data_IF_098896735953
#
_entry.id   IF_098896735953
#
_cell.length_a   1.000
_cell.length_b   1.000
_cell.length_c   1.000
_cell.angle_alpha   90.00
_cell.angle_beta   90.00
_cell.angle_gamma   90.00
#
_symmetry.space_group_name_H-M   'P 1'
#
loop_
_entity.id
_entity.type
_entity.pdbx_description
1 polymer ?
#
# COMPACT_ATOMS: atom_id res chain seq x y z
N UNK A 1 44.44 -7.47 -44.89
CA UNK A 1 43.68 -6.50 -44.70
C UNK A 1 42.82 -6.76 -43.77
N UNK A 2 42.96 -5.71 -42.40
CA UNK A 2 42.24 -5.38 -41.29
C UNK A 2 40.96 -4.58 -41.07
N UNK A 3 39.98 -5.34 -40.11
CA UNK A 3 38.87 -4.85 -40.09
C UNK A 3 38.94 -4.56 -38.90
N UNK A 4 39.39 -3.22 -38.29
CA UNK A 4 38.32 -3.12 -36.64
C UNK A 4 36.86 -2.33 -36.88
N UNK A 5 36.22 -2.60 -35.84
CA UNK A 5 35.08 -2.20 -35.58
C UNK A 5 34.30 -3.66 -34.99
N UNK A 6 33.19 -3.05 -33.59
CA UNK A 6 33.22 -1.50 -33.45
C UNK A 6 32.44 -2.34 -31.79
N UNK A 7 32.83 -1.83 -30.45
CA UNK A 7 32.42 -2.01 -29.03
C UNK A 7 30.98 -1.63 -29.31
N UNK A 8 30.17 -2.68 -29.24
CA UNK A 8 28.64 -2.42 -28.29
C UNK A 8 28.48 -2.35 -26.92
N UNK A 9 28.37 -0.86 -26.27
CA UNK A 9 28.12 -0.46 -25.22
C UNK A 9 26.72 -1.05 -25.57
N UNK A 10 26.41 -1.91 -24.61
CA UNK A 10 25.16 -2.34 -24.15
C UNK A 10 24.21 -1.78 -23.04
N UNK A 11 23.50 -0.62 -23.43
CA UNK A 11 23.27 0.46 -22.33
C UNK A 11 22.23 -0.21 -21.16
N UNK A 12 22.31 -0.11 -20.05
CA UNK A 12 21.79 -0.53 -18.92
C UNK A 12 20.36 -0.25 -18.60
N UNK A 13 19.00 -1.53 -19.42
CA UNK A 13 18.32 -1.23 -19.31
C UNK A 13 18.02 -2.17 -17.40
N UNK A 14 17.45 -1.77 -16.71
CA UNK A 14 17.22 -1.96 -15.43
C UNK A 14 16.85 -0.91 -14.55
N UNK A 15 15.75 0.01 -14.76
CA UNK A 15 15.36 1.05 -13.55
C UNK A 15 13.66 0.35 -13.68
N UNK A 16 13.43 -0.61 -13.02
CA UNK A 16 12.23 -1.13 -12.70
C UNK A 16 11.47 -0.24 -11.68
N UNK A 17 11.24 0.83 -11.73
CA UNK A 17 10.11 1.26 -11.05
C UNK A 17 9.76 0.96 -9.27
N UNK A 18 10.31 0.92 -8.80
CA UNK A 18 9.66 0.82 -7.60
C UNK A 18 8.34 2.29 -7.30
N UNK A 19 7.52 1.76 -8.00
CA UNK A 19 6.36 3.18 -7.95
C UNK A 19 5.20 2.33 -7.21
N UNK A 20 5.76 2.18 -5.29
CA UNK A 20 5.30 1.53 -4.77
C UNK A 20 4.67 0.84 -3.79
N UNK A 21 5.60 0.12 -3.47
CA UNK A 21 5.54 -0.96 -2.58
C UNK A 21 4.29 -0.18 -1.40
N UNK A 22 3.02 -1.21 -1.56
CA UNK A 22 2.00 -0.90 -0.46
C UNK A 22 2.05 -1.35 1.68
N UNK A 23 3.43 -1.82 1.29
CA UNK A 23 3.66 -2.33 2.87
C UNK A 23 4.03 -0.83 3.39
N UNK A 24 3.91 -0.98 4.72
CA UNK A 24 4.30 0.10 5.23
C UNK A 24 5.60 0.53 4.85
N UNK A 25 6.48 -0.40 5.42
CA UNK A 25 7.96 -0.17 5.13
C UNK A 25 8.28 -1.26 4.27
N UNK A 26 9.53 -0.99 3.80
CA UNK A 26 9.90 -2.39 2.65
C UNK A 26 10.53 -3.72 3.96
N UNK A 27 10.58 -3.09 4.93
CA UNK A 27 11.66 -4.30 5.72
C UNK A 27 10.23 -4.80 6.94
N UNK A 28 8.96 -4.43 6.73
CA UNK A 28 7.91 -4.68 6.98
C UNK A 28 7.44 -6.03 7.75
N UNK A 29 7.41 -6.21 8.91
CA UNK A 29 7.35 -7.71 9.31
C UNK A 29 8.66 -8.60 9.10
N UNK A 30 10.08 -8.09 9.32
CA UNK A 30 11.26 -8.89 8.96
C UNK A 30 11.84 -10.05 10.01
N UNK A 31 11.07 -9.38 11.18
CA UNK A 31 11.60 -10.48 12.33
C UNK A 31 10.33 -10.72 13.10
N UNK A 32 9.12 -11.14 11.81
CA UNK A 32 8.08 -11.93 12.28
C UNK A 32 7.81 -12.87 11.02
N UNK A 33 6.28 -13.13 10.93
CA UNK A 33 5.60 -14.11 9.93
C UNK A 33 4.61 -13.36 9.13
N UNK A 34 4.40 -13.06 8.00
CA UNK A 34 3.25 -12.64 7.22
C UNK A 34 2.19 -13.69 7.25
N UNK A 35 0.56 -13.00 7.99
CA UNK A 35 -0.30 -14.07 7.92
C UNK A 35 -1.67 -12.97 7.25
N UNK A 36 -2.33 -14.39 6.34
CA UNK A 36 -2.99 -13.20 5.39
C UNK A 36 -4.72 -13.63 6.24
N UNK A 37 -5.65 -12.30 6.67
CA UNK A 37 -6.55 -12.36 7.70
C UNK A 37 -7.95 -12.30 6.85
N UNK A 38 -7.96 -11.59 5.99
CA UNK A 38 -9.00 -11.46 5.10
C UNK A 38 -8.41 -10.63 3.34
N UNK A 39 -9.46 -11.37 2.46
CA UNK A 39 -9.90 -10.23 0.70
C UNK A 39 -10.77 -9.40 1.22
N UNK A 40 -10.33 -8.18 0.49
CA UNK A 40 -11.37 -6.84 0.66
C UNK A 40 -11.51 -6.86 -0.86
N UNK A 41 -12.87 -6.01 -1.32
CA UNK A 41 -12.85 -5.16 -2.23
C UNK A 41 -13.83 -4.47 -1.84
N UNK A 42 -13.25 -3.06 -1.98
CA UNK A 42 -14.36 -1.45 -1.83
C UNK A 42 -14.28 -0.93 -3.39
N UNK A 43 -15.85 -1.00 -3.29
CA UNK A 43 -16.09 0.12 -4.63
C UNK A 43 -16.37 1.95 -4.02
N UNK A 44 -16.41 2.79 -5.12
CA UNK A 44 -16.64 4.00 -4.82
C UNK A 44 -17.28 4.66 -3.97
N UNK A 45 -18.19 4.17 -3.12
CA UNK A 45 -19.23 4.70 -2.10
C UNK A 45 -18.18 4.22 -0.68
N UNK A 46 -17.51 3.62 -0.67
CA UNK A 46 -16.76 2.62 0.60
C UNK A 46 -15.72 3.48 0.61
N UNK A 47 -14.67 3.83 -0.91
CA UNK A 47 -14.11 5.02 -0.89
C UNK A 47 -13.98 6.18 -0.36
N UNK A 48 -15.45 6.62 -1.08
CA UNK A 48 -15.91 8.04 -0.85
C UNK A 48 -16.09 7.90 0.53
N UNK A 49 -16.42 7.02 1.62
CA UNK A 49 -16.63 7.47 2.84
C UNK A 49 -15.43 7.43 3.63
N UNK A 50 -14.43 6.42 3.16
CA UNK A 50 -13.88 7.09 3.95
C UNK A 50 -12.80 7.84 4.38
N UNK A 51 -13.19 8.84 3.54
CA UNK A 51 -12.45 10.36 3.59
C UNK A 51 -13.07 11.40 3.86
N UNK A 52 -14.51 11.36 4.39
CA UNK A 52 -15.99 12.10 4.97
C UNK A 52 -15.62 12.55 6.46
N UNK A 53 -15.17 11.75 7.32
CA UNK A 53 -15.00 11.62 8.74
C UNK A 53 -14.17 12.56 8.63
N UNK A 54 -14.05 13.49 9.94
CA UNK A 54 -13.56 14.33 10.19
C UNK A 54 -11.77 13.72 10.48
N UNK A 55 -10.89 14.27 9.87
CA UNK A 55 -9.73 13.53 9.99
C UNK A 55 -8.40 14.33 10.75
N UNK A 56 -9.28 14.14 12.30
CA UNK A 56 -8.80 14.21 13.19
C UNK A 56 -8.05 13.11 13.71
N UNK A 57 -7.09 12.51 12.94
CA UNK A 57 -6.67 11.20 13.45
C UNK A 57 -6.85 10.33 14.03
N UNK A 58 -7.67 10.42 14.64
CA UNK A 58 -8.21 9.63 15.78
C UNK A 58 -8.72 8.14 15.46
N UNK A 59 -9.63 8.11 14.67
CA UNK A 59 -10.29 6.26 14.32
C UNK A 59 -9.56 5.40 13.47
N UNK A 60 -8.79 6.06 12.56
CA UNK A 60 -7.63 4.69 11.79
C UNK A 60 -6.42 4.45 13.14
N UNK A 61 -6.12 5.34 14.33
CA UNK A 61 -5.36 4.28 15.02
C UNK A 61 -5.18 3.16 15.54
N UNK A 62 -6.18 2.57 15.36
CA UNK A 62 -5.92 1.27 15.97
C UNK A 62 -5.13 0.10 15.08
N UNK A 63 -4.68 0.55 14.04
CA UNK A 63 -3.60 -0.32 12.78
C UNK A 63 -2.04 0.75 12.86
N UNK A 64 -1.14 0.84 13.69
CA UNK A 64 -0.01 0.98 13.29
C UNK A 64 0.20 2.04 12.20
N UNK A 65 -0.25 2.80 11.36
CA UNK A 65 -0.13 4.07 10.73
C UNK A 65 0.72 4.98 11.38
N UNK A 66 0.28 5.22 12.52
CA UNK A 66 1.08 6.55 13.22
C UNK A 66 2.59 6.15 14.21
N UNK A 67 2.60 5.05 14.10
CA UNK A 67 3.33 4.19 14.59
C UNK A 67 5.13 3.76 13.70
N UNK A 68 4.22 4.21 12.26
CA UNK A 68 5.21 4.00 11.77
C UNK A 68 6.07 5.07 10.98
N UNK A 69 5.13 6.57 11.55
CA UNK A 69 6.10 7.79 10.88
C UNK A 69 5.47 8.24 9.89
N UNK A 70 3.96 7.59 9.15
CA UNK A 70 3.12 7.89 7.65
C UNK A 70 2.34 9.26 8.48
N UNK A 71 2.57 10.13 7.87
CA UNK A 71 2.29 12.02 7.89
C UNK A 71 0.84 11.91 8.33
N UNK A 72 -0.16 12.65 8.96
CA UNK A 72 -1.38 12.87 8.82
C UNK A 72 -1.96 12.50 7.66
N UNK A 73 -2.69 11.27 7.67
CA UNK A 73 -3.26 10.74 6.38
C UNK A 73 -4.27 12.13 5.77
N UNK A 74 -3.90 13.30 4.56
CA UNK A 74 -5.00 13.83 4.16
C UNK A 74 -5.36 13.72 2.96
N UNK A 75 -6.65 12.62 2.96
CA UNK A 75 -7.46 12.41 2.13
C UNK A 75 -7.11 13.44 0.51
N UNK A 76 -6.16 12.75 -0.02
CA UNK A 76 -6.27 13.35 -1.38
C UNK A 76 -5.80 14.88 -1.70
N UNK A 77 -5.15 15.20 -0.78
CA UNK A 77 -4.11 16.36 -1.03
C UNK A 77 -3.03 16.42 -1.92
N UNK A 78 -2.56 14.99 -2.48
CA UNK A 78 -1.74 14.66 -3.59
C UNK A 78 -2.33 13.26 -3.96
N UNK A 79 -2.41 13.29 -5.36
CA UNK A 79 -3.51 12.09 -6.11
C UNK A 79 -4.41 11.61 -5.75
N UNK A 80 -5.47 12.69 -5.87
CA UNK A 80 -6.52 12.30 -5.01
C UNK A 80 -7.66 11.01 -4.80
N UNK A 81 -7.88 10.31 -6.54
CA UNK A 81 -8.26 9.10 -6.31
C UNK A 81 -7.54 7.94 -6.13
N UNK A 82 -6.57 8.21 -6.11
CA UNK A 82 -5.12 6.87 -5.60
C UNK A 82 -5.50 6.85 -3.78
N UNK A 83 -5.02 8.24 -3.38
CA UNK A 83 -4.56 8.33 -1.93
C UNK A 83 -5.75 8.01 -1.42
N UNK A 84 -7.47 7.89 -1.58
CA UNK A 84 -8.22 8.01 -1.13
C UNK A 84 -8.66 6.46 -0.98
N UNK A 85 -8.27 5.67 -1.95
CA UNK A 85 -8.77 4.15 -2.42
C UNK A 85 -7.54 3.52 -1.13
N UNK A 86 -6.17 4.04 -1.20
CA UNK A 86 -5.00 3.51 -0.46
C UNK A 86 -5.32 3.71 1.30
N UNK A 87 -5.64 5.19 1.64
CA UNK A 87 -6.32 5.39 2.78
C UNK A 87 -7.73 4.31 3.34
N UNK A 88 -8.69 3.66 2.23
CA UNK A 88 -9.62 2.91 2.46
C UNK A 88 -8.96 1.57 2.45
N UNK A 89 -8.37 1.24 2.19
CA UNK A 89 -7.89 -0.20 2.10
C UNK A 89 -7.05 -0.66 3.14
N UNK A 90 -5.99 0.73 3.73
CA UNK A 90 -5.17 0.13 5.08
C UNK A 90 -6.48 0.17 6.31
N UNK A 91 -7.47 1.18 5.93
CA UNK A 91 -8.84 1.47 6.91
C UNK A 91 -9.01 0.03 7.00
N UNK A 92 -9.77 -0.21 6.43
CA UNK A 92 -10.19 -1.79 6.35
C UNK A 92 -9.29 -3.02 6.61
N UNK A 93 -8.14 -3.06 6.20
CA UNK A 93 -7.10 -4.33 7.07
C UNK A 93 -7.05 -3.38 8.54
N UNK A 94 -7.00 -2.32 8.96
CA UNK A 94 -7.14 -1.78 10.53
C UNK A 94 -7.69 -2.52 11.29
N UNK A 95 -8.97 -3.43 10.56
CA UNK A 95 -9.97 -3.85 11.37
C UNK A 95 -9.39 -5.26 12.25
N UNK A 96 -8.45 -5.50 11.43
CA UNK A 96 -7.94 -7.27 12.01
C UNK A 96 -6.77 -6.72 13.04
N UNK A 97 -5.86 -5.36 12.91
CA UNK A 97 -5.35 -5.53 14.05
C UNK A 97 -5.19 -6.11 15.09
N UNK A 98 -3.95 -6.55 15.98
CA UNK A 98 -4.09 -6.57 17.15
C UNK A 98 -2.73 -5.77 18.04
N UNK A 99 -3.57 -5.63 19.40
CA UNK A 99 -2.49 -4.85 20.38
C UNK A 99 -1.26 -5.47 20.59
N UNK A 100 0.19 -4.84 20.47
CA UNK A 100 1.37 -5.02 20.91
C UNK A 100 2.32 -3.95 21.12
N UNK A 101 2.96 -4.37 22.22
CA UNK A 101 4.11 -3.49 22.65
C UNK A 101 5.44 -3.81 20.94
N UNK A 102 5.47 -4.27 20.41
CA UNK A 102 6.15 -4.48 18.99
C UNK A 102 5.72 -3.61 17.95
N UNK A 103 6.59 -2.61 17.29
CA UNK A 103 6.24 -1.82 16.53
C UNK A 103 6.10 -2.27 15.22
N UNK A 104 5.55 -3.56 15.08
CA UNK A 104 5.56 -3.99 14.08
C UNK A 104 4.58 -5.21 13.86
N UNK A 105 4.50 -5.66 14.96
CA UNK A 105 3.65 -6.97 15.51
C UNK A 105 2.21 -6.90 15.69
N UNK A 106 1.21 -7.37 14.84
CA UNK A 106 -0.09 -7.35 15.48
C UNK A 106 -0.46 -6.08 14.36
N UNK A 107 0.50 -5.16 13.87
CA UNK A 107 -0.20 -4.68 12.56
C UNK A 107 -0.39 -5.17 11.29
N UNK A 108 -1.27 -4.26 10.64
CA UNK A 108 -1.79 -4.87 9.15
C UNK A 108 -1.46 -4.02 8.44
N UNK A 109 -1.36 -4.76 6.79
CA UNK A 109 -1.16 -4.10 5.98
C UNK A 109 -2.11 -4.45 4.96
N UNK A 110 -2.62 -3.42 3.96
CA UNK A 110 -3.49 -3.94 2.64
C UNK A 110 -2.23 -4.32 1.58
N UNK A 111 -2.42 -5.53 1.17
CA UNK A 111 -1.76 -5.53 -0.38
C UNK A 111 -2.82 -5.69 -1.12
N UNK A 112 -3.05 -4.10 -1.94
CA UNK A 112 -3.50 -4.27 -3.79
C UNK A 112 -3.15 -5.33 -4.17
N UNK A 113 -3.99 -5.65 -4.73
CA UNK A 113 -3.80 -6.51 -6.50
C UNK A 113 -4.71 -6.15 -7.13
N UNK A 114 -5.43 -5.07 -7.13
CA UNK A 114 -5.92 -4.73 -8.43
C UNK A 114 -6.71 -3.36 -8.11
N UNK A 115 -7.55 -2.66 -9.21
CA UNK A 115 -7.85 -2.87 -10.44
C UNK A 115 -6.10 -2.66 -10.78
N UNK A 116 -5.93 -2.67 -12.37
CA UNK A 116 -4.64 -3.02 -12.66
C UNK A 116 -4.39 -1.33 -13.41
N UNK A 117 -5.51 -0.77 -13.31
CA UNK A 117 -5.42 0.67 -13.74
C UNK A 117 -4.59 1.65 -12.17
N UNK A 118 -4.90 1.01 -11.32
CA UNK A 118 -4.67 1.52 -10.10
C UNK A 118 -3.28 0.53 -9.90
N UNK A 119 -2.69 -0.23 -10.21
CA UNK A 119 -1.28 -0.56 -10.08
C UNK A 119 -0.23 -0.10 -11.28
N UNK A 120 -1.06 0.36 -12.06
CA UNK A 120 -0.19 1.17 -13.44
C UNK A 120 0.59 2.30 -12.74
N UNK A 121 1.96 2.22 -13.55
CA UNK A 121 2.94 3.21 -13.31
C UNK A 121 2.43 4.72 -13.33
N UNK A 122 1.36 4.51 -14.68
CA UNK A 122 0.67 5.97 -15.13
C UNK A 122 -1.30 6.27 -14.22
N UNK A 123 -1.23 5.17 -12.90
CA UNK A 123 -2.25 5.28 -12.34
C UNK A 123 -2.52 6.66 -11.72
N UNK A 124 -2.04 8.31 -11.77
CA UNK A 124 -2.37 9.38 -11.36
C UNK A 124 -3.03 9.67 -13.06
N UNK A 125 -3.07 8.98 -13.84
CA UNK A 125 -3.91 9.62 -15.23
C UNK A 125 -4.84 8.71 -15.61
N UNK A 126 -4.92 7.42 -15.49
CA UNK A 126 -5.84 6.51 -15.41
C UNK A 126 -7.28 6.05 -14.30
N UNK A 127 -6.26 5.64 -13.35
CA UNK A 127 -7.35 5.37 -11.66
C UNK A 127 -8.14 6.45 -11.50
N UNK A 128 -9.34 5.90 -11.39
CA UNK A 128 -10.49 6.18 -11.24
C UNK A 128 -11.02 6.03 -10.03
N UNK A 129 -11.76 6.64 -8.87
CA UNK A 129 -12.12 5.65 -7.45
C UNK A 129 -13.39 5.09 -7.96
N UNK A 130 -14.19 5.18 -8.91
CA UNK A 130 -15.25 4.15 -9.92
C UNK A 130 -14.90 3.08 -10.45
N UNK A 131 -13.51 2.44 -10.32
CA UNK A 131 -12.76 1.19 -10.72
C UNK A 131 -13.14 0.73 -9.30
N UNK A 132 -12.86 1.16 -7.82
CA UNK A 132 -12.54 0.52 -6.99
C UNK A 132 -11.43 0.15 -6.48
N UNK A 133 -11.23 -1.01 -5.31
CA UNK A 133 -10.21 -1.57 -5.20
C UNK A 133 -9.99 -3.05 -4.21
N UNK A 134 -9.14 -3.71 -4.72
CA UNK A 134 -9.25 -5.05 -4.25
C UNK A 134 -8.05 -5.81 -3.76
N UNK A 135 -8.18 -6.73 -2.92
CA UNK A 135 -6.65 -7.49 -2.56
C UNK A 135 -6.64 -7.93 -1.14
N UNK A 136 -6.04 -7.92 -0.57
CA UNK A 136 -5.83 -8.94 0.40
C UNK A 136 -5.36 -8.03 1.90
N UNK A 137 -5.78 -8.67 3.19
CA UNK A 137 -5.24 -8.00 4.24
C UNK A 137 -4.22 -8.94 4.63
N UNK A 138 -3.30 -8.56 5.34
CA UNK A 138 -1.87 -9.08 6.03
C UNK A 138 -1.93 -8.44 7.52
N UNK A 139 -1.62 -9.62 8.07
CA UNK A 139 -1.05 -9.28 9.73
C UNK A 139 0.41 -9.54 9.81
N UNK A 140 1.34 -8.90 10.77
CA UNK A 140 2.75 -9.39 11.34
C UNK A 140 2.27 -10.44 12.36
N UNK A 141 2.38 -11.35 12.23
CA UNK A 141 2.74 -12.14 13.62
C UNK A 141 4.08 -12.30 14.74
N UNK A 142 4.19 -12.92 15.95
CA UNK A 142 5.64 -12.77 15.91
C UNK A 142 6.16 -14.31 15.78
N UNK A 143 7.18 -14.67 15.87
CA UNK A 143 7.77 -15.43 15.17
C UNK A 143 7.30 -17.07 16.40
N UNK A 144 6.44 -17.76 15.91
CA UNK A 144 6.05 -19.01 16.68
C UNK A 144 4.90 -18.99 17.08
N UNK A 145 3.92 -18.29 16.83
CA UNK A 145 2.63 -17.95 16.62
C UNK A 145 1.61 -18.64 15.06
#
# INVERSE_FOLDING_TARGET
MRIPLIASAAALAAGSVCAHSDLPREDWCHAGRIAYVADFKLGAKQIAASCTGNDTGTKLRRGGAERAGVAPNHCGQFDPPYNTARVAAGGHCGLFGLPSPDVDFGTTAAIVTGPESYLAPEHHEIYRIEAGVWGMCAICLPPGE
#
